data_IF_971510857809
#
_entry.id   IF_971510857809
#
_cell.length_a   1.000
_cell.length_b   1.000
_cell.length_c   1.000
_cell.angle_alpha   90.00
_cell.angle_beta   90.00
_cell.angle_gamma   90.00
#
_symmetry.space_group_name_H-M   'P 1'
#
loop_
_entity.id
_entity.type
_entity.pdbx_description
1 polymer ?
#
# COMPACT_ATOMS: atom_id res chain seq x y z
N UNK A 1 7.43 -4.43 9.85
CA UNK A 1 6.35 -4.81 8.62
C UNK A 1 5.16 -4.09 9.30
N UNK A 2 5.03 -4.57 10.74
CA UNK A 2 4.26 -3.45 12.10
C UNK A 2 4.49 -2.05 11.90
N UNK A 3 5.51 -1.77 12.10
CA UNK A 3 6.08 -0.70 12.28
C UNK A 3 5.68 0.67 10.93
N UNK A 4 5.93 -0.16 9.58
CA UNK A 4 5.64 0.47 8.44
C UNK A 4 4.26 0.78 7.93
N UNK A 5 3.29 -0.28 8.31
CA UNK A 5 2.10 -0.26 8.23
C UNK A 5 1.41 1.20 9.27
N UNK A 6 1.83 0.30 10.50
CA UNK A 6 1.35 1.83 11.22
C UNK A 6 1.82 3.43 10.55
N UNK A 7 3.39 3.19 10.12
CA UNK A 7 3.71 4.85 9.77
C UNK A 7 2.48 5.17 8.07
N UNK A 8 2.44 3.91 7.55
CA UNK A 8 1.07 4.23 6.41
C UNK A 8 0.17 4.70 7.08
N UNK A 9 -0.46 4.14 8.01
CA UNK A 9 -1.63 4.38 8.72
C UNK A 9 -1.77 5.99 9.04
N UNK A 10 -0.76 6.43 9.82
CA UNK A 10 -0.94 7.76 9.93
C UNK A 10 -0.57 8.99 8.45
N UNK A 11 0.71 8.61 7.76
CA UNK A 11 0.51 9.18 6.81
C UNK A 11 -0.22 9.42 6.08
N UNK A 12 -1.32 8.68 5.75
CA UNK A 12 -2.59 8.49 4.97
C UNK A 12 -3.81 8.75 5.40
N UNK A 13 -3.88 8.62 6.87
CA UNK A 13 -4.53 9.62 7.84
C UNK A 13 -4.26 11.08 7.66
N UNK A 14 -3.05 11.36 7.84
CA UNK A 14 -2.83 13.09 7.96
C UNK A 14 -3.57 13.56 6.45
N UNK A 15 -3.01 12.61 5.23
CA UNK A 15 -3.15 13.16 4.32
C UNK A 15 -4.30 13.37 3.44
N UNK A 16 -5.32 12.18 4.00
CA UNK A 16 -6.78 11.74 3.24
C UNK A 16 -7.70 12.24 4.39
N UNK A 17 -7.64 12.38 5.75
CA UNK A 17 -8.53 12.33 6.60
C UNK A 17 -9.60 11.14 6.79
N UNK A 18 -8.28 10.01 6.99
CA UNK A 18 -9.22 8.85 7.06
C UNK A 18 -8.39 8.43 8.89
N UNK A 19 -7.92 8.75 9.72
CA UNK A 19 -7.67 8.51 10.60
C UNK A 19 -8.47 7.71 11.85
N UNK A 20 -9.86 7.80 11.63
CA UNK A 20 -11.24 7.60 12.35
C UNK A 20 -11.72 6.32 12.03
N UNK A 21 -11.09 6.17 10.23
CA UNK A 21 -11.59 5.30 9.51
C UNK A 21 -11.18 3.95 9.01
N UNK A 22 -9.64 3.71 9.95
CA UNK A 22 -8.55 2.82 9.28
C UNK A 22 -8.47 1.53 10.38
N UNK A 23 -8.67 0.42 9.42
CA UNK A 23 -8.73 -0.57 10.48
C UNK A 23 -7.02 -1.84 9.87
N UNK A 24 -6.25 -1.50 11.31
CA UNK A 24 -5.01 -2.21 11.26
C UNK A 24 -5.50 -4.08 11.29
N UNK A 25 -4.88 -4.52 10.42
CA UNK A 25 -4.42 -6.32 10.42
C UNK A 25 -3.47 -6.23 10.49
N UNK A 26 -2.63 -7.13 11.25
CA UNK A 26 -0.88 -7.38 11.98
C UNK A 26 -0.45 -8.22 12.60
N UNK A 27 0.28 -9.03 11.97
CA UNK A 27 0.54 -10.54 12.75
C UNK A 27 1.98 -9.69 13.21
N UNK A 28 1.67 -10.28 14.65
CA UNK A 28 2.80 -9.92 15.23
C UNK A 28 3.25 -10.91 16.16
N UNK A 29 4.17 -11.71 16.41
CA UNK A 29 4.11 -12.70 17.18
C UNK A 29 4.09 -12.48 18.65
N UNK A 30 4.58 -11.58 18.90
CA UNK A 30 4.73 -11.04 20.49
C UNK A 30 3.73 -10.19 21.12
N UNK A 31 2.37 -9.99 20.07
CA UNK A 31 1.48 -8.96 20.12
C UNK A 31 0.13 -9.80 19.95
N UNK A 32 -0.21 -10.48 19.97
CA UNK A 32 -1.65 -11.39 19.31
C UNK A 32 -2.64 -10.86 19.74
N UNK A 33 -3.10 -9.62 20.76
CA UNK A 33 -4.17 -9.46 21.01
C UNK A 33 -4.69 -7.30 20.69
N UNK A 34 -3.61 -7.00 20.65
CA UNK A 34 -3.72 -5.43 20.04
C UNK A 34 -4.54 -5.72 18.52
N UNK A 35 -4.22 -6.63 17.96
CA UNK A 35 -4.54 -5.82 16.23
C UNK A 35 -5.17 -7.38 15.90
N UNK A 36 -6.63 -7.46 15.29
CA UNK A 36 -6.90 -8.32 14.39
C UNK A 36 -5.25 -9.26 13.46
N UNK A 37 -5.84 -10.45 13.42
CA UNK A 37 -4.76 -11.34 12.43
C UNK A 37 -4.48 -10.63 11.04
N UNK A 38 -3.82 -10.28 10.69
CA UNK A 38 -3.85 -10.62 9.08
C UNK A 38 -3.76 -11.89 8.19
N UNK A 39 -5.00 -12.25 8.12
CA UNK A 39 -4.85 -13.66 7.26
C UNK A 39 -5.95 -13.15 6.32
N UNK A 40 -5.85 -14.26 4.93
CA UNK A 40 -6.66 -14.60 3.56
C UNK A 40 -8.08 -14.08 3.96
N UNK A 41 -8.61 -15.00 5.63
CA UNK A 41 -10.08 -14.94 5.69
C UNK A 41 -10.16 -13.43 6.61
N UNK A 42 -9.48 -13.22 7.53
CA UNK A 42 -9.54 -11.93 8.25
C UNK A 42 -9.52 -10.38 6.90
N UNK A 43 -8.68 -10.44 5.83
CA UNK A 43 -9.18 -9.54 4.92
C UNK A 43 -10.20 -9.40 4.36
N UNK A 44 -10.92 -10.66 3.81
CA UNK A 44 -12.22 -10.53 3.52
C UNK A 44 -12.76 -9.78 4.13
N UNK A 45 -13.30 -10.68 5.56
CA UNK A 45 -13.98 -10.23 6.28
C UNK A 45 -13.61 -8.53 6.72
N UNK A 46 -12.62 -7.98 6.73
CA UNK A 46 -12.45 -6.51 7.04
C UNK A 46 -12.97 -5.91 5.72
N UNK A 47 -12.77 -6.16 4.23
CA UNK A 47 -13.43 -5.48 3.23
C UNK A 47 -14.65 -5.79 3.09
N UNK A 48 -15.10 -6.75 3.63
CA UNK A 48 -16.44 -7.06 3.21
C UNK A 48 -17.34 -6.19 4.58
N UNK A 49 -17.15 -5.81 5.78
CA UNK A 49 -17.32 -4.91 6.66
C UNK A 49 -17.25 -3.09 5.82
N UNK A 50 -16.17 -3.03 5.72
CA UNK A 50 -15.74 -1.90 4.86
C UNK A 50 -16.62 -1.21 4.06
N UNK A 51 -17.17 -2.55 2.99
CA UNK A 51 -17.83 -2.27 1.99
C UNK A 51 -19.32 -2.28 1.97
N UNK A 52 -19.29 -2.36 2.91
CA UNK A 52 -20.75 -2.43 3.60
C UNK A 52 -21.02 -0.67 4.22
N UNK A 53 -20.01 -0.05 4.59
CA UNK A 53 -19.73 1.18 4.94
C UNK A 53 -19.77 1.89 3.92
N UNK A 54 -18.87 2.00 2.87
CA UNK A 54 -18.91 2.98 2.22
C UNK A 54 -19.68 3.07 0.82
N UNK A 55 -20.02 4.48 0.40
CA UNK A 55 -20.68 4.76 -0.47
C UNK A 55 -19.79 4.53 -1.74
N UNK A 56 -20.61 3.34 -2.60
CA UNK A 56 -19.82 2.66 -3.35
C UNK A 56 -19.59 3.62 -5.00
N UNK A 57 -20.11 4.83 -5.10
CA UNK A 57 -20.03 5.67 -5.83
C UNK A 57 -19.29 6.85 -5.80
N UNK A 58 -18.89 6.53 -4.79
CA UNK A 58 -17.98 7.98 -4.06
C UNK A 58 -16.51 7.92 -3.42
N UNK A 59 -16.95 6.79 -2.52
CA UNK A 59 -15.30 6.34 -1.89
C UNK A 59 -14.62 5.63 -2.62
N UNK A 60 -13.52 6.03 -1.90
CA UNK A 60 -12.34 5.47 -2.07
C UNK A 60 -11.61 4.02 -1.13
N UNK A 61 -11.21 3.38 -1.34
CA UNK A 61 -10.36 2.63 -0.31
C UNK A 61 -9.04 2.60 -0.66
N UNK A 62 -8.16 2.74 0.52
CA UNK A 62 -6.76 2.56 0.68
C UNK A 62 -6.56 1.64 1.03
N UNK A 63 -5.90 0.85 0.71
CA UNK A 63 -5.08 -1.05 0.66
C UNK A 63 -3.67 -0.88 0.93
N UNK A 64 -2.82 -0.69 2.12
CA UNK A 64 -1.89 -0.45 2.58
C UNK A 64 -1.21 -2.42 2.50
N UNK A 65 -0.24 -3.15 1.74
CA UNK A 65 -0.07 -4.24 2.27
C UNK A 65 1.28 -4.29 2.31
N UNK A 66 2.31 -4.77 3.63
CA UNK A 66 3.44 -4.67 3.91
C UNK A 66 3.54 -6.51 4.18
N UNK A 67 4.43 -6.81 3.72
CA UNK A 67 4.54 -8.55 3.45
C UNK A 67 6.01 -8.76 3.21
N UNK A 68 6.97 -9.99 3.27
CA UNK A 68 7.65 -10.85 2.48
C UNK A 68 6.83 -11.92 1.56
N UNK A 69 7.50 -11.16 0.19
CA UNK A 69 7.36 -12.06 -0.67
C UNK A 69 7.40 -13.62 -0.82
N UNK A 70 6.79 -14.24 -1.24
CA UNK A 70 7.28 -15.67 -1.47
C UNK A 70 7.99 -15.91 -2.96
N UNK A 71 8.27 -17.01 -3.16
CA UNK A 71 9.05 -17.23 -4.23
C UNK A 71 8.41 -17.16 -5.33
N UNK A 72 6.79 -17.52 -5.27
CA UNK A 72 5.80 -17.25 -6.35
C UNK A 72 4.98 -15.96 -6.17
N UNK A 73 4.19 -15.55 -6.79
CA UNK A 73 3.66 -14.27 -6.98
C UNK A 73 2.75 -14.31 -6.49
N UNK A 74 3.02 -14.66 -4.89
CA UNK A 74 2.10 -14.70 -3.95
C UNK A 74 2.81 -13.66 -2.40
N UNK A 75 1.58 -13.05 -2.06
CA UNK A 75 2.34 -12.55 -0.72
C UNK A 75 1.90 -13.68 0.52
N UNK A 76 3.35 -13.66 1.03
CA UNK A 76 3.57 -14.66 2.16
C UNK A 76 2.48 -14.20 3.39
N UNK A 77 2.04 -15.31 4.22
CA UNK A 77 1.08 -15.00 5.49
C UNK A 77 1.34 -15.82 5.89
N UNK A 78 2.30 -15.22 7.29
CA UNK A 78 2.76 -15.77 8.31
C UNK A 78 2.54 -15.49 9.62
N UNK A 79 2.42 -16.16 10.69
CA UNK A 79 2.11 -16.00 12.21
C UNK A 79 3.01 -16.74 13.05
N UNK A 80 4.19 -17.18 13.13
CA UNK A 80 5.03 -18.02 14.00
C UNK A 80 4.54 -19.70 14.08
N UNK A 81 4.06 -20.17 13.38
CA UNK A 81 4.04 -21.33 12.94
C UNK A 81 2.04 -21.71 12.69
N UNK A 82 1.55 -20.18 12.55
CA UNK A 82 0.01 -20.77 11.85
C UNK A 82 0.10 -20.67 10.16
N UNK A 83 -0.59 -22.74 9.97
CA UNK A 83 -0.32 -22.36 8.84
C UNK A 83 -1.82 -21.16 7.96
N UNK A 84 -1.30 -20.11 7.08
CA UNK A 84 -2.35 -19.09 6.80
C UNK A 84 -1.72 -19.64 5.31
N UNK A 85 -2.49 -19.15 4.68
CA UNK A 85 -2.87 -19.28 2.94
C UNK A 85 -2.30 -17.90 2.70
N UNK A 86 -1.27 -18.29 1.40
CA UNK A 86 -0.67 -17.25 0.70
C UNK A 86 -1.94 -15.88 -0.01
N UNK A 87 -1.55 -14.65 0.13
CA UNK A 87 -2.44 -14.05 -0.67
C UNK A 87 -2.07 -14.12 -1.88
N UNK A 88 -2.94 -14.68 -3.42
CA UNK A 88 -2.67 -14.47 -4.58
C UNK A 88 -3.45 -12.78 -5.06
N UNK A 89 -2.83 -12.22 -6.21
CA UNK A 89 -3.22 -11.19 -7.01
C UNK A 89 -4.88 -11.54 -7.36
N UNK A 90 -5.45 -13.22 -7.66
CA UNK A 90 -6.97 -13.60 -7.73
C UNK A 90 -7.68 -13.06 -6.50
N UNK A 91 -7.25 -13.78 -5.20
CA UNK A 91 -7.84 -13.71 -4.16
C UNK A 91 -8.47 -12.46 -3.79
N UNK A 92 -7.42 -11.38 -3.95
CA UNK A 92 -7.38 -9.92 -3.43
C UNK A 92 -8.25 -9.38 -3.93
N UNK A 93 -8.31 -9.75 -5.91
CA UNK A 93 -9.43 -9.53 -6.82
C UNK A 93 -11.09 -9.45 -6.33
N UNK A 94 -10.83 -11.10 -6.24
CA UNK A 94 -12.14 -11.43 -5.63
C UNK A 94 -13.02 -11.02 -4.37
N UNK A 95 -11.74 -10.75 -3.35
CA UNK A 95 -12.01 -10.36 -2.06
C UNK A 95 -12.77 -8.52 -2.31
N UNK A 96 -12.01 -8.04 -3.31
CA UNK A 96 -12.40 -6.43 -3.66
C UNK A 96 -13.58 -6.67 -4.20
N UNK A 97 -13.66 -7.22 -4.86
CA UNK A 97 -15.37 -7.64 -5.71
C UNK A 97 -16.13 -7.75 -5.27
N UNK A 98 -16.12 -8.54 -4.35
CA UNK A 98 -17.05 -9.27 -3.75
C UNK A 98 -17.83 -8.66 -2.57
N UNK A 99 -16.93 -7.64 -1.96
CA UNK A 99 -17.52 -6.68 -1.10
C UNK A 99 -17.70 -5.57 -1.72
N UNK A 100 -17.93 -5.57 -3.57
CA UNK A 100 -18.43 -4.55 -3.81
C UNK A 100 -17.71 -2.78 -4.01
N UNK A 101 -16.23 -3.35 -3.71
CA UNK A 101 -15.37 -1.99 -3.73
C UNK A 101 -15.04 -1.63 -5.11
N UNK A 102 -15.44 -0.65 -5.67
CA UNK A 102 -14.93 0.28 -6.82
C UNK A 102 -13.79 0.78 -7.20
N UNK A 103 -13.85 1.41 -6.20
CA UNK A 103 -12.55 2.59 -6.42
C UNK A 103 -11.57 2.48 -5.32
N UNK A 104 -10.31 1.89 -6.18
CA UNK A 104 -9.22 1.59 -4.90
C UNK A 104 -8.01 2.31 -5.24
N UNK A 105 -7.25 2.45 -4.06
CA UNK A 105 -6.20 2.61 -4.38
C UNK A 105 -4.98 1.42 -3.48
N UNK A 106 -4.45 0.39 -4.22
CA UNK A 106 -3.60 -0.41 -3.91
C UNK A 106 -2.18 -0.17 -3.81
N UNK A 107 -1.57 -0.41 -2.38
CA UNK A 107 0.04 0.21 -2.26
C UNK A 107 0.54 -1.21 -1.61
N UNK A 108 1.11 -2.19 -2.02
CA UNK A 108 1.89 -3.32 -2.27
C UNK A 108 3.47 -3.40 -1.67
N UNK A 109 3.77 -3.41 -0.80
CA UNK A 109 5.31 -3.62 -0.01
C UNK A 109 5.54 -4.81 0.25
N UNK A 110 6.42 -5.72 -1.18
CA UNK A 110 6.76 -6.32 -1.15
C UNK A 110 7.37 -7.09 -2.29
N UNK A 111 7.79 -8.44 -1.65
CA UNK A 111 8.70 -8.80 -3.19
C UNK A 111 7.60 -9.27 -4.23
N UNK A 112 7.96 -9.53 -5.53
CA UNK A 112 7.19 -9.69 -6.59
C UNK A 112 6.23 -8.90 -6.85
N UNK A 113 5.86 -7.94 -6.09
CA UNK A 113 4.30 -7.19 -5.68
C UNK A 113 3.65 -7.27 -7.30
N UNK A 114 4.74 -6.69 -8.16
CA UNK A 114 4.40 -6.27 -9.63
C UNK A 114 3.41 -7.17 -10.15
N UNK A 115 3.49 -8.54 -9.89
CA UNK A 115 2.99 -9.64 -10.49
C UNK A 115 1.71 -9.22 -10.26
N UNK A 116 0.54 -8.58 -9.18
CA UNK A 116 -0.21 -8.12 -9.00
C UNK A 116 -0.98 -7.19 -9.54
N UNK A 117 -0.40 -6.70 -10.61
CA UNK A 117 -0.69 -5.48 -11.13
C UNK A 117 -1.73 -5.91 -12.60
N UNK A 118 -1.46 -6.79 -13.27
CA UNK A 118 -2.67 -7.52 -14.30
C UNK A 118 -3.75 -8.25 -13.70
N UNK A 119 -3.94 -8.36 -12.46
CA UNK A 119 -4.98 -8.94 -11.48
C UNK A 119 -5.91 -7.51 -11.55
N UNK A 120 -5.43 -6.23 -10.74
CA UNK A 120 -6.24 -5.27 -10.27
C UNK A 120 -6.76 -4.12 -10.72
N UNK A 121 -5.44 -4.50 -12.11
CA UNK A 121 -5.82 -2.80 -12.54
C UNK A 121 -7.03 -3.12 -13.31
N UNK A 122 -7.39 -1.54 -13.45
CA UNK A 122 -8.78 -1.17 -14.13
C UNK A 122 -9.13 0.10 -14.01
N UNK A 123 -9.70 1.09 -15.04
CA UNK A 123 -9.36 2.49 -14.85
C UNK A 123 -10.24 2.94 -13.70
N UNK A 124 -10.52 2.51 -12.76
CA UNK A 124 -10.68 2.42 -11.37
C UNK A 124 -9.82 2.50 -10.06
N UNK A 125 -8.66 1.63 -11.05
CA UNK A 125 -7.64 1.22 -9.56
C UNK A 125 -6.52 1.92 -9.85
N UNK A 126 -6.04 2.07 -8.35
CA UNK A 126 -4.36 2.69 -8.76
C UNK A 126 -3.86 1.45 -7.66
N UNK A 127 -2.56 1.26 -8.62
CA UNK A 127 -1.72 -0.15 -7.92
C UNK A 127 -0.37 0.29 -7.74
N UNK A 128 0.33 0.90 -6.55
CA UNK A 128 1.52 0.63 -6.93
C UNK A 128 2.08 -0.56 -6.00
N UNK A 129 3.13 -0.89 -6.40
CA UNK A 129 3.86 -2.05 -6.53
C UNK A 129 5.33 -1.81 -6.20
N UNK A 130 6.14 -2.16 -4.56
CA UNK A 130 7.56 -1.57 -4.13
C UNK A 130 8.42 -2.57 -5.20
N UNK A 131 8.03 -3.67 -5.95
CA UNK A 131 9.23 -4.77 -6.86
C UNK A 131 8.19 -5.18 -8.51
N UNK A 132 9.07 -5.11 -9.39
CA UNK A 132 8.90 -6.16 -10.35
C UNK A 132 8.12 -7.29 -10.64
N UNK A 133 7.77 -7.42 -11.43
CA UNK A 133 7.11 -9.13 -11.34
C UNK A 133 8.40 -10.36 -11.24
N UNK A 134 9.42 -9.98 -11.74
CA UNK A 134 10.36 -11.20 -11.77
C UNK A 134 11.29 -10.34 -10.47
N UNK A 135 11.44 -9.17 -9.57
CA UNK A 135 12.49 -8.81 -8.33
C UNK A 135 11.61 -8.97 -6.96
N UNK A 136 12.76 -9.01 -6.42
CA UNK A 136 12.64 -8.63 -5.16
C UNK A 136 12.77 -7.01 -4.77
N UNK A 137 12.46 -6.76 -3.72
CA UNK A 137 11.80 -5.32 -2.62
C UNK A 137 12.81 -6.12 -1.53
N UNK A 138 14.12 -4.47 -0.99
CA UNK A 138 14.93 -4.79 -0.15
C UNK A 138 14.34 -4.16 1.03
N UNK A 139 14.99 -4.07 2.32
CA UNK A 139 14.90 -3.18 3.25
C UNK A 139 13.73 -4.34 4.32
N UNK A 140 14.03 -5.45 4.04
CA UNK A 140 13.08 -6.55 4.82
C UNK A 140 13.88 -7.22 6.15
N UNK A 141 15.39 -6.69 5.76
CA UNK A 141 16.15 -7.10 7.64
C UNK A 141 15.06 -6.60 9.04
N UNK A 142 15.22 -7.44 9.84
CA UNK A 142 14.65 -7.41 10.68
C UNK A 142 15.39 -6.19 11.90
N UNK A 143 16.67 -5.83 11.54
CA UNK A 143 17.33 -4.55 12.04
C UNK A 143 16.33 -3.40 11.53
N UNK A 144 15.74 -3.54 10.47
CA UNK A 144 15.19 -1.94 9.61
C UNK A 144 13.79 -1.81 10.14
N UNK A 145 13.30 -0.70 10.76
CA UNK A 145 11.87 -0.15 10.63
C UNK A 145 10.95 -0.25 9.76
N UNK A 146 11.39 0.20 8.36
CA UNK A 146 10.80 0.51 7.49
C UNK A 146 11.50 -0.49 6.10
N UNK A 147 11.19 -0.65 5.22
CA UNK A 147 11.30 -1.48 3.98
C UNK A 147 11.95 0.09 3.13
N UNK A 148 13.20 -0.55 2.05
CA UNK A 148 13.31 0.88 1.57
C UNK A 148 12.17 1.27 0.15
N UNK A 149 11.16 0.78 0.42
CA UNK A 149 10.06 1.13 -0.40
C UNK A 149 9.13 2.01 0.46
N UNK A 150 8.35 1.51 1.89
CA UNK A 150 8.30 1.98 2.80
C UNK A 150 9.08 3.53 2.93
N UNK A 151 10.04 3.77 2.97
CA UNK A 151 10.83 5.10 3.41
C UNK A 151 10.74 5.85 2.57
N UNK A 152 11.18 5.87 1.47
CA UNK A 152 10.87 5.88 -0.10
C UNK A 152 9.41 6.67 -0.30
N UNK A 153 8.57 5.95 -0.37
CA UNK A 153 7.01 6.34 -0.94
C UNK A 153 6.15 6.77 0.63
N UNK A 154 5.91 6.19 1.27
CA UNK A 154 5.36 6.55 2.48
C UNK A 154 6.03 7.56 3.48
N UNK A 155 7.31 7.53 3.77
CA UNK A 155 7.53 8.43 4.69
C UNK A 155 8.19 9.63 3.66
N UNK A 156 8.64 9.66 2.78
CA UNK A 156 9.14 10.77 2.09
C UNK A 156 8.54 11.62 1.23
N UNK A 157 8.38 10.50 0.03
CA UNK A 157 7.35 11.07 -1.18
C UNK A 157 6.23 11.37 -0.62
N UNK A 158 5.72 10.88 -0.04
CA UNK A 158 3.77 11.00 0.04
C UNK A 158 3.60 11.85 0.80
N UNK A 159 4.05 12.52 1.71
CA UNK A 159 3.69 13.86 2.35
C UNK A 159 4.09 15.07 1.42
N UNK A 160 4.80 14.77 0.64
CA UNK A 160 5.72 16.02 -0.10
C UNK A 160 5.88 16.05 -1.55
N UNK A 161 4.67 15.40 -1.83
CA UNK A 161 3.82 15.60 -3.16
C UNK A 161 2.81 16.00 -3.99
N UNK A 162 2.05 16.51 -4.61
CA UNK A 162 0.86 16.87 -4.76
C UNK A 162 -0.12 15.81 -5.53
N UNK A 163 0.50 14.55 -6.07
CA UNK A 163 -0.48 13.35 -5.94
C UNK A 163 0.25 12.21 -5.92
N UNK A 164 -0.64 11.04 -6.07
CA UNK A 164 0.11 9.51 -5.55
C UNK A 164 1.11 9.28 -6.92
N UNK A 165 1.00 9.69 -7.88
CA UNK A 165 1.79 9.67 -9.07
C UNK A 165 2.94 10.39 -8.81
N UNK A 166 3.07 11.40 -8.75
CA UNK A 166 4.22 12.01 -8.29
C UNK A 166 5.28 11.76 -7.03
N UNK A 167 4.07 11.25 -6.33
CA UNK A 167 5.31 10.46 -5.26
C UNK A 167 5.97 9.18 -5.49
N UNK A 168 4.76 8.28 -6.40
CA UNK A 168 5.80 6.79 -6.48
C UNK A 168 6.60 7.77 -7.90
N UNK A 169 6.75 8.66 -8.76
CA UNK A 169 8.06 9.04 -9.47
C UNK A 169 9.00 8.97 -8.91
N UNK A 170 9.16 9.96 -7.77
CA UNK A 170 9.78 10.30 -6.50
C UNK A 170 10.62 9.41 -5.84
N UNK A 171 9.66 8.45 -5.54
CA UNK A 171 10.12 7.29 -4.54
C UNK A 171 10.93 5.72 -5.87
N UNK A 172 10.72 6.20 -6.77
CA UNK A 172 11.35 5.48 -7.70
C UNK A 172 12.54 5.84 -8.44
N UNK A 173 12.64 6.99 -8.42
CA UNK A 173 14.13 8.16 -8.47
C UNK A 173 14.86 7.71 -7.34
N UNK A 174 14.04 7.81 -6.19
CA UNK A 174 15.16 7.47 -5.31
C UNK A 174 15.86 6.32 -4.91
N UNK A 175 14.84 5.06 -4.73
CA UNK A 175 15.23 3.94 -4.82
C UNK A 175 16.13 3.44 -5.90
N UNK A 176 15.92 3.72 -7.49
CA UNK A 176 17.08 3.61 -8.21
C UNK A 176 17.98 4.27 -7.75
N UNK A 177 18.51 5.21 -7.42
CA UNK A 177 19.41 6.27 -7.17
C UNK A 177 20.18 5.16 -5.94
N UNK A 178 19.35 4.99 -4.64
CA UNK A 178 20.37 4.17 -4.11
C UNK A 178 20.76 2.59 -4.16
N UNK A 179 19.93 1.99 -4.89
CA UNK A 179 20.41 0.39 -5.62
C UNK A 179 21.47 0.84 -6.10
N UNK A 180 21.67 1.87 -7.10
CA UNK A 180 23.21 1.74 -7.81
C UNK A 180 24.00 2.31 -6.93
N UNK A 181 24.02 3.24 -6.05
CA UNK A 181 24.90 3.81 -5.08
C UNK A 181 25.42 2.70 -4.14
N UNK A 182 24.04 1.45 -3.94
CA UNK A 182 24.80 0.26 -2.95
C UNK A 182 25.43 -1.03 -3.81
N UNK A 183 25.43 -1.01 -5.24
CA UNK A 183 25.47 -1.66 -5.98
C UNK A 183 24.44 -3.52 -5.71
N UNK A 184 23.01 -2.58 -5.68
CA UNK A 184 21.93 -3.77 -5.33
C UNK A 184 21.24 -4.24 -7.05
N UNK A 185 20.92 -5.26 -6.89
CA UNK A 185 19.90 -5.37 -7.93
C UNK A 185 18.79 -4.57 -7.88
N UNK A 186 18.22 -4.15 -8.83
CA UNK A 186 17.50 -3.02 -8.64
C UNK A 186 16.07 -3.39 -8.64
N UNK A 187 15.16 -3.24 -8.19
CA UNK A 187 14.12 -3.97 -7.57
C UNK A 187 13.07 -3.00 -8.55
N UNK A 188 13.07 -2.36 -9.32
CA UNK A 188 12.16 -1.71 -10.54
C UNK A 188 10.64 -1.54 -9.44
N UNK A 189 10.36 -0.43 -8.92
CA UNK A 189 8.89 -0.53 -8.16
C UNK A 189 8.41 0.34 -9.85
N UNK A 190 7.11 -0.24 -9.99
CA UNK A 190 5.82 -0.62 -10.79
C UNK A 190 5.02 0.06 -10.07
N UNK A 191 4.04 0.82 -11.03
CA UNK A 191 2.75 1.34 -10.49
C UNK A 191 1.92 0.98 -12.38
N UNK A 192 0.25 0.94 -11.48
CA UNK A 192 -0.98 1.54 -12.94
C UNK A 192 -1.35 2.48 -12.28
N UNK A 193 -2.04 2.99 -13.02
CA UNK A 193 -2.80 4.90 -12.83
C UNK A 193 -4.11 4.39 -13.32
N UNK A 194 -5.10 4.12 -13.16
CA UNK A 194 -6.73 4.30 -13.83
C UNK A 194 -6.38 5.53 -13.93
N UNK A 195 -7.06 6.16 -15.14
CA UNK A 195 -7.73 7.06 -15.73
C UNK A 195 -8.96 7.90 -14.99
N UNK A 196 -9.99 7.30 -14.68
CA UNK A 196 -10.69 7.65 -13.71
C UNK A 196 -10.79 7.50 -12.36
N UNK A 197 -10.11 6.90 -12.11
CA UNK A 197 -9.32 7.11 -10.34
C UNK A 197 -8.83 8.36 -10.40
N UNK A 198 -7.69 8.38 -10.87
CA UNK A 198 -6.83 9.42 -10.86
C UNK A 198 -8.04 10.90 -11.12
N UNK A 199 -8.76 10.93 -11.86
CA UNK A 199 -9.60 12.21 -12.34
C UNK A 199 -10.18 12.62 -10.92
N UNK A 200 -10.75 11.20 -10.61
CA UNK A 200 -11.69 11.21 -8.99
C UNK A 200 -10.74 11.98 -7.91
N UNK A 201 -9.58 11.53 -7.34
CA UNK A 201 -8.88 11.95 -6.58
C UNK A 201 -8.65 13.27 -6.88
N UNK A 202 -7.42 13.75 -8.14
CA UNK A 202 -7.32 14.56 -8.19
C UNK A 202 -8.15 16.48 -7.61
N UNK A 203 -9.05 16.01 -7.00
CA UNK A 203 -9.91 17.16 -6.49
C UNK A 203 -9.57 16.78 -4.66
N UNK A 204 -9.36 15.86 -4.28
CA UNK A 204 -9.09 15.93 -2.51
C UNK A 204 -7.75 16.06 -2.81
N UNK A 205 -6.67 15.22 -3.66
CA UNK A 205 -5.30 16.02 -3.59
C UNK A 205 -5.18 17.32 -3.75
N UNK A 206 -5.89 17.82 -4.81
CA UNK A 206 -5.61 19.67 -4.93
C UNK A 206 -5.90 20.10 -3.44
N UNK A 207 -7.65 19.31 -3.22
CA UNK A 207 -7.66 20.60 -1.38
C UNK A 207 -6.21 20.13 -0.65
N UNK A 208 -5.83 18.81 -0.42
CA UNK A 208 -5.11 18.47 0.45
C UNK A 208 -3.64 19.70 0.20
N UNK A 209 -3.20 19.76 -1.31
CA UNK A 209 -1.82 20.70 -1.30
C UNK A 209 -2.05 22.35 -1.31
N UNK A 210 -3.26 22.66 -1.19
CA UNK A 210 -3.55 24.13 -0.79
C UNK A 210 -3.42 24.36 0.68
N UNK A 211 -3.77 22.74 1.37
CA UNK A 211 -3.68 23.30 3.22
C UNK A 211 -2.28 22.65 3.85
N UNK A 212 -1.60 21.84 2.98
CA UNK A 212 0.25 21.74 3.30
C UNK A 212 0.66 23.37 2.81
N UNK A 213 0.78 24.31 1.77
CA UNK A 213 0.90 25.24 1.07
C UNK A 213 0.52 26.10 2.41
N UNK A 214 -0.47 26.62 3.16
CA UNK A 214 -1.03 27.50 3.71
C UNK A 214 -0.13 27.47 5.69
N UNK A 215 -0.03 26.02 5.44
CA UNK A 215 0.67 25.79 7.16
C UNK A 215 2.11 25.80 7.01
N UNK A 216 2.88 26.04 5.52
CA UNK A 216 4.29 26.59 5.59
C UNK A 216 4.60 28.09 5.48
N UNK A 217 3.53 28.73 5.34
CA UNK A 217 3.31 30.24 4.99
C UNK A 217 3.20 31.02 6.18
N UNK A 218 3.28 30.14 7.28
CA UNK A 218 2.65 31.00 8.59
C UNK A 218 3.72 30.52 9.74
N UNK A 219 5.34 29.97 9.57
CA UNK A 219 6.29 30.21 10.45
C UNK A 219 7.45 31.15 9.88
#
# INVERSE_FOLDING_TARGET
MRREISLAAKVIGERYGTQQRTLLLVNDQHDLESHPLASVTGLKLALDDIGRRMDRERDVLILVISSHGSKDPSISVSNGGIPLNDLTGKDLKAALDDAGIRWRVLIISACHAGAFIPYLSDERSIVIAAAAPDRSSFGCSNDRDLTDFGEAFIRDALPNSPSLRVAFEKARASIDAREHKEHLTPSMPTAYFGTAIERRLGETEAAVATQTSSTTSTR
#
